data_IF_469935735222
#
_entry.id   IF_469935735222
#
_cell.length_a   1.000
_cell.length_b   1.000
_cell.length_c   1.000
_cell.angle_alpha   90.00
_cell.angle_beta   90.00
_cell.angle_gamma   90.00
#
_symmetry.space_group_name_H-M   'P 1'
#
loop_
_entity.id
_entity.type
_entity.pdbx_description
1 polymer ?
#
# COMPACT_ATOMS: atom_id res chain seq x y z
N UNK A 1 28.21 41.35 15.54
CA UNK A 1 27.86 39.84 15.60
C UNK A 1 26.33 39.43 15.91
N UNK A 2 25.90 38.84 14.60
CA UNK A 2 25.02 38.32 15.31
C UNK A 2 24.73 36.81 16.10
N UNK A 3 24.76 37.03 16.83
CA UNK A 3 24.48 35.59 18.16
C UNK A 3 23.34 34.47 17.77
N UNK A 4 24.34 34.09 16.92
CA UNK A 4 23.31 32.64 16.54
C UNK A 4 22.87 32.55 17.54
N UNK A 5 21.45 31.71 17.49
CA UNK A 5 20.52 31.71 19.25
C UNK A 5 21.01 29.93 19.05
N UNK A 6 21.45 29.52 20.21
CA UNK A 6 21.77 28.40 20.82
C UNK A 6 20.56 27.27 20.26
N UNK A 7 19.43 27.76 20.69
CA UNK A 7 18.19 27.04 20.51
C UNK A 7 17.68 26.63 18.86
N UNK A 8 18.87 27.27 17.66
CA UNK A 8 18.59 26.84 16.43
C UNK A 8 19.58 25.44 16.30
N UNK A 9 20.53 25.51 17.13
CA UNK A 9 21.41 24.14 17.28
C UNK A 9 21.04 23.08 17.54
N UNK A 10 20.07 23.21 18.88
CA UNK A 10 19.47 22.10 19.93
C UNK A 10 18.31 21.86 18.53
N UNK A 11 17.26 22.22 18.23
CA UNK A 11 16.69 21.88 17.12
C UNK A 11 16.95 20.80 15.71
N UNK A 12 18.23 21.89 15.64
CA UNK A 12 18.21 20.98 14.29
C UNK A 12 19.35 19.19 14.74
N UNK A 13 19.59 19.72 15.72
CA UNK A 13 20.47 18.23 16.23
C UNK A 13 18.88 17.02 16.95
N UNK A 14 18.03 17.67 17.48
CA UNK A 14 17.17 16.79 17.66
C UNK A 14 15.88 16.46 16.31
N UNK A 15 15.96 16.79 15.51
CA UNK A 15 15.97 16.94 13.99
C UNK A 15 16.41 16.14 13.26
N UNK A 16 17.49 15.70 13.36
CA UNK A 16 18.55 14.78 12.77
C UNK A 16 18.53 13.61 13.77
N UNK A 17 18.27 13.43 14.69
CA UNK A 17 18.14 12.39 15.29
C UNK A 17 16.51 11.59 15.52
N UNK A 18 15.58 12.22 15.28
CA UNK A 18 14.77 11.67 14.91
C UNK A 18 14.45 11.16 13.55
N UNK A 19 15.19 12.13 12.44
CA UNK A 19 14.77 11.50 10.95
C UNK A 19 15.82 10.09 10.89
N UNK A 20 16.72 10.46 11.81
CA UNK A 20 17.73 8.77 11.48
C UNK A 20 16.96 8.07 12.39
N UNK A 21 16.47 8.44 13.44
CA UNK A 21 15.95 7.30 14.13
C UNK A 21 14.26 6.48 13.32
N UNK A 22 13.74 7.45 12.61
CA UNK A 22 13.00 6.80 11.51
C UNK A 22 13.41 6.43 10.37
N UNK A 23 14.31 6.42 10.09
CA UNK A 23 15.25 5.82 8.94
C UNK A 23 15.40 4.40 8.91
N UNK A 24 15.98 4.23 10.32
CA UNK A 24 16.84 3.46 11.15
C UNK A 24 15.45 2.20 11.23
N UNK A 25 14.49 2.28 11.93
CA UNK A 25 13.42 1.83 12.34
C UNK A 25 12.33 1.43 10.58
N UNK A 26 12.45 2.14 9.57
CA UNK A 26 11.45 2.15 8.87
C UNK A 26 11.77 1.39 7.51
N UNK A 27 13.00 0.56 7.92
CA UNK A 27 13.17 -0.39 6.51
C UNK A 27 12.70 -1.10 7.54
N UNK A 28 11.71 -2.28 6.96
CA UNK A 28 10.72 -3.50 7.17
C UNK A 28 11.78 -4.66 6.58
N UNK A 29 12.41 -5.34 7.34
CA UNK A 29 12.90 -6.34 6.62
C UNK A 29 11.99 -7.20 5.73
N UNK A 30 12.61 -7.09 4.33
CA UNK A 30 11.63 -7.99 3.30
C UNK A 30 11.85 -8.93 3.45
N UNK A 31 11.16 -9.75 4.27
CA UNK A 31 10.36 -11.44 4.39
C UNK A 31 9.70 -11.46 3.31
N UNK A 32 10.32 -12.18 1.83
CA UNK A 32 9.17 -12.66 1.37
C UNK A 32 8.87 -13.54 1.93
N UNK A 33 7.71 -14.41 2.59
CA UNK A 33 6.85 -15.21 2.70
C UNK A 33 6.82 -15.92 1.19
N UNK A 34 7.26 -17.14 0.67
CA UNK A 34 7.27 -18.01 -0.20
C UNK A 34 5.79 -18.63 0.15
N UNK A 35 4.64 -18.05 -0.16
CA UNK A 35 3.27 -18.50 -0.35
C UNK A 35 2.64 -19.62 -1.17
N UNK A 36 2.80 -20.92 -0.99
CA UNK A 36 2.06 -21.87 -2.19
C UNK A 36 0.90 -21.55 -2.90
N UNK A 37 0.79 -21.48 -4.12
CA UNK A 37 -0.56 -21.12 -4.89
C UNK A 37 -1.34 -21.99 -4.59
N UNK A 38 -1.03 -23.16 -4.39
CA UNK A 38 -2.06 -23.97 -3.82
C UNK A 38 -2.94 -24.00 -2.85
N UNK A 39 -2.45 -22.93 -1.94
CA UNK A 39 -3.86 -22.72 -0.78
C UNK A 39 -4.58 -21.65 -1.41
N UNK A 40 -4.69 -21.01 -2.46
CA UNK A 40 -5.86 -20.20 -2.74
C UNK A 40 -7.46 -21.23 -3.39
N UNK A 41 -8.35 -20.49 -2.65
CA UNK A 41 -9.53 -21.61 -3.14
C UNK A 41 -10.10 -21.47 -4.65
N UNK A 42 -10.67 -22.58 -4.79
CA UNK A 42 -10.84 -22.66 -6.62
C UNK A 42 -11.72 -21.86 -6.77
N UNK A 43 -12.44 -21.19 -6.57
CA UNK A 43 -13.66 -20.36 -6.63
C UNK A 43 -12.87 -18.58 -6.41
N UNK A 44 -11.98 -18.17 -7.14
CA UNK A 44 -11.24 -17.13 -6.72
C UNK A 44 -11.48 -16.41 -8.34
N UNK A 45 -11.56 -14.80 -8.05
CA UNK A 45 -11.91 -13.52 -8.67
C UNK A 45 -10.58 -13.34 -9.10
N UNK A 46 -9.71 -12.68 -10.17
CA UNK A 46 -8.48 -12.05 -10.64
C UNK A 46 -8.86 -10.52 -10.95
N UNK A 47 -8.59 -9.73 -9.67
CA UNK A 47 -8.15 -8.25 -10.68
C UNK A 47 -6.63 -7.99 -10.29
N UNK A 48 -6.59 -7.09 -11.68
CA UNK A 48 -5.62 -6.37 -11.98
C UNK A 48 -5.71 -4.78 -11.56
N UNK A 49 -4.98 -4.40 -11.43
CA UNK A 49 -4.77 -2.36 -10.88
C UNK A 49 -3.69 -1.96 -10.30
N UNK A 50 -3.49 -0.93 -10.47
CA UNK A 50 -2.63 0.18 -10.13
C UNK A 50 -2.39 0.49 -8.61
N UNK A 51 -1.60 0.03 -7.44
CA UNK A 51 -1.96 0.43 -5.99
C UNK A 51 -2.24 1.69 -5.75
N UNK A 52 -3.23 2.75 -5.63
CA UNK A 52 -3.40 3.91 -5.76
C UNK A 52 -2.99 4.74 -4.20
N UNK A 53 -3.64 3.31 -2.77
CA UNK A 53 -3.34 3.76 -2.03
C UNK A 53 -3.17 2.94 -0.80
N UNK A 54 -2.48 2.78 0.25
CA UNK A 54 -2.21 1.87 0.91
C UNK A 54 -2.57 2.20 2.45
N UNK A 55 -3.52 1.18 3.19
CA UNK A 55 -4.10 1.46 4.40
C UNK A 55 -3.48 -0.13 5.08
N UNK A 56 -3.47 -0.05 6.11
CA UNK A 56 -3.03 -1.10 7.17
C UNK A 56 -3.42 -2.61 7.07
N UNK A 57 -4.83 -2.56 6.96
CA UNK A 57 -6.00 -3.82 5.84
C UNK A 57 -6.43 -3.81 4.76
N UNK A 58 -5.99 -2.89 3.95
CA UNK A 58 -6.33 -2.69 2.45
C UNK A 58 -5.65 -1.85 1.81
N UNK A 59 -6.13 -1.84 0.27
CA UNK A 59 -5.07 -1.46 -0.49
C UNK A 59 -6.58 -0.68 -1.20
N UNK A 60 -6.29 0.15 -2.59
CA UNK A 60 -6.81 0.68 -3.16
C UNK A 60 -6.03 0.59 -4.48
N UNK A 61 -6.78 -0.09 -5.42
CA UNK A 61 -6.51 -0.31 -6.92
C UNK A 61 -7.41 0.52 -8.11
N UNK A 62 -6.51 1.04 -8.86
CA UNK A 62 -7.11 1.88 -9.69
C UNK A 62 -6.74 1.10 -11.50
N UNK A 63 -7.58 1.53 -12.42
CA UNK A 63 -7.42 0.91 -13.57
C UNK A 63 -5.93 1.60 -14.18
N UNK A 64 -5.62 2.77 -13.71
CA UNK A 64 -4.64 3.85 -14.69
C UNK A 64 -3.75 3.84 -12.70
N UNK A 65 -2.20 4.36 -13.12
CA UNK A 65 -1.61 4.65 -12.33
C UNK A 65 -1.47 6.29 -11.67
N UNK A 66 -1.75 6.72 -10.86
CA UNK A 66 -1.65 8.12 -9.88
C UNK A 66 -0.83 9.17 -9.84
N UNK A 67 -0.96 10.24 -10.51
CA UNK A 67 -0.24 11.25 -9.37
C UNK A 67 -0.25 11.35 -8.58
N UNK A 68 1.06 12.50 -8.37
CA UNK A 68 0.96 12.77 -6.70
C UNK A 68 -0.12 13.57 -5.78
N UNK A 69 -0.18 14.37 -7.27
CA UNK A 69 -1.49 15.31 -6.74
C UNK A 69 -2.75 14.49 -6.64
N UNK A 70 -3.25 13.69 -7.14
CA UNK A 70 -4.14 12.66 -7.76
C UNK A 70 -4.30 11.75 -6.08
N UNK A 71 -3.28 11.31 -5.22
CA UNK A 71 -3.04 10.43 -4.25
C UNK A 71 -3.32 11.41 -3.35
N UNK A 72 -3.24 12.63 -3.09
CA UNK A 72 -3.41 13.77 -1.93
C UNK A 72 -4.75 13.68 -2.10
N UNK A 73 -5.31 14.19 -3.17
CA UNK A 73 -7.02 14.36 -3.46
C UNK A 73 -7.90 13.19 -3.06
N UNK A 74 -7.44 11.80 -3.27
CA UNK A 74 -7.87 10.51 -3.59
C UNK A 74 -8.21 9.92 -1.98
N UNK A 75 -7.23 10.42 -1.05
CA UNK A 75 -7.73 10.31 0.53
C UNK A 75 -8.46 11.37 0.74
N UNK A 76 -8.81 12.05 0.32
CA UNK A 76 -9.89 13.05 1.11
C UNK A 76 -11.53 12.28 -0.12
N UNK A 77 -11.90 12.50 -1.05
CA UNK A 77 -12.65 12.52 -1.72
C UNK A 77 -13.06 10.75 -2.33
N UNK A 78 -12.17 10.33 -2.13
CA UNK A 78 -11.86 8.99 -2.55
C UNK A 78 -11.22 8.63 -4.21
N UNK A 79 -10.80 7.47 -4.45
CA UNK A 79 -9.24 7.20 -5.62
C UNK A 79 -10.75 7.01 -7.19
N UNK A 80 -11.89 7.45 -7.57
CA UNK A 80 -12.70 7.77 -8.81
C UNK A 80 -13.81 6.68 -8.74
N UNK A 81 -15.01 6.43 -9.27
CA UNK A 81 -15.30 5.02 -9.82
C UNK A 81 -14.88 3.98 -9.99
N UNK A 82 -14.13 3.54 -10.65
CA UNK A 82 -13.33 2.96 -11.48
C UNK A 82 -12.04 2.42 -10.25
N UNK A 83 -11.97 2.40 -9.11
CA UNK A 83 -11.38 2.10 -7.86
C UNK A 83 -11.86 1.32 -7.32
N UNK A 84 -11.10 0.85 -7.02
CA UNK A 84 -11.71 -0.99 -5.94
C UNK A 84 -11.05 -0.80 -4.46
N UNK A 85 -11.49 -0.92 -3.75
CA UNK A 85 -10.89 -1.10 -2.12
C UNK A 85 -10.94 -2.88 -2.02
N UNK A 86 -9.77 -2.82 -1.44
CA UNK A 86 -9.38 -4.28 -1.35
C UNK A 86 -8.72 -5.06 -0.09
N UNK A 87 -9.62 -5.67 0.93
CA UNK A 87 -8.91 -5.64 2.09
C UNK A 87 -8.27 -7.02 2.33
N UNK A 88 -7.44 -7.29 3.25
CA UNK A 88 -7.35 -8.46 3.78
C UNK A 88 -8.64 -9.65 4.16
N UNK A 89 -8.54 -10.89 3.37
CA UNK A 89 -9.28 -11.82 3.82
C UNK A 89 -8.83 -12.39 5.52
N UNK A 90 -9.96 -12.46 6.50
CA UNK A 90 -9.24 -12.76 7.63
C UNK A 90 -9.04 -14.20 7.61
N UNK A 91 -9.09 -15.30 6.75
CA UNK A 91 -8.94 -16.27 6.76
C UNK A 91 -6.83 -16.61 6.16
N UNK A 92 -6.82 -15.33 5.62
CA UNK A 92 -5.62 -15.28 4.68
C UNK A 92 -4.65 -13.91 5.10
N UNK A 93 -4.95 -13.21 6.45
CA UNK A 93 -4.54 -12.56 6.67
C UNK A 93 -2.90 -11.89 7.02
N UNK A 94 -2.14 -13.02 7.02
CA UNK A 94 -0.92 -13.82 7.38
C UNK A 94 -0.14 -13.59 6.42
N UNK A 95 -0.76 -14.09 5.28
CA UNK A 95 0.06 -14.18 4.22
C UNK A 95 -0.03 -12.51 3.13
N UNK A 96 -0.91 -11.84 3.61
CA UNK A 96 -0.96 -10.31 2.66
C UNK A 96 0.06 -9.30 3.65
N UNK A 97 0.50 -9.44 3.12
CA UNK A 97 1.54 -7.39 3.66
C UNK A 97 1.54 -6.48 2.57
N UNK A 98 -0.03 -5.86 2.25
CA UNK A 98 -0.11 -4.27 1.70
C UNK A 98 1.57 -3.41 1.90
N UNK A 99 1.52 -3.32 3.16
CA UNK A 99 3.01 -2.72 3.42
C UNK A 99 4.40 -2.35 2.45
N UNK A 100 4.19 -3.49 1.80
CA UNK A 100 5.08 -3.70 1.21
C UNK A 100 5.57 -3.31 -0.59
N UNK A 101 4.18 -3.19 -0.63
CA UNK A 101 3.48 -2.64 -2.25
C UNK A 101 3.91 -1.15 -2.09
N UNK A 102 4.36 -0.67 -3.34
CA UNK A 102 4.86 0.41 -3.42
C UNK A 102 2.93 1.46 -4.29
N UNK A 103 3.19 2.79 -4.25
CA UNK A 103 2.53 3.36 -4.94
C UNK A 103 2.41 3.58 -6.62
N UNK A 104 1.15 3.19 -7.05
CA UNK A 104 1.39 3.12 -8.84
C UNK A 104 1.80 1.83 -9.07
N UNK A 105 2.35 0.55 -8.12
CA UNK A 105 2.98 -0.67 -8.94
C UNK A 105 1.50 -1.25 -9.15
N UNK A 106 2.04 -1.81 -10.41
CA UNK A 106 0.75 -2.74 -10.76
C UNK A 106 0.96 -4.05 -9.98
N UNK A 107 -0.04 -4.31 -9.91
CA UNK A 107 0.04 -5.96 -9.24
C UNK A 107 -1.29 -6.60 -9.51
N UNK A 108 -1.43 -7.92 -9.35
CA UNK A 108 -3.27 -9.11 -9.25
C UNK A 108 -3.03 -9.29 -8.19
N UNK A 109 -4.40 -9.26 -7.90
CA UNK A 109 -5.21 -9.89 -7.12
C UNK A 109 -6.24 -10.97 -7.08
N UNK A 110 -5.76 -11.71 -5.96
CA UNK A 110 -6.90 -12.83 -6.33
C UNK A 110 -7.68 -12.80 -5.28
N UNK A 111 -8.75 -12.65 -4.98
CA UNK A 111 -10.07 -12.32 -4.12
C UNK A 111 -10.82 -13.05 -4.59
N UNK A 112 -12.12 -13.06 -3.26
CA UNK A 112 -13.73 -13.53 -3.31
C UNK A 112 -14.41 -12.89 -4.88
N UNK A 113 -15.14 -12.42 -4.10
CA UNK A 113 -15.67 -11.24 -5.45
C UNK A 113 -15.92 -9.92 -5.01
N UNK A 114 -16.51 -9.43 -6.07
CA UNK A 114 -16.68 -7.71 -5.99
C UNK A 114 -18.20 -7.80 -5.45
N UNK A 115 -18.24 -6.71 -4.07
CA UNK A 115 -19.13 -6.36 -3.49
C UNK A 115 -19.49 -5.24 -4.16
N UNK A 116 -21.01 -5.19 -4.29
CA UNK A 116 -21.36 -3.83 -5.30
C UNK A 116 -22.02 -2.61 -4.25
N UNK A 117 -20.41 -1.99 -3.77
CA UNK A 117 -20.55 -1.15 -2.78
C UNK A 117 -20.26 0.71 -3.66
N UNK A 118 -20.10 1.58 -2.81
CA UNK A 118 -19.77 3.21 -3.27
C UNK A 118 -18.58 2.84 -2.51
N UNK A 119 -17.41 3.39 -2.43
CA UNK A 119 -16.50 2.49 -3.75
C UNK A 119 -17.00 0.41 -3.87
N UNK A 120 -16.42 0.03 -5.12
CA UNK A 120 -16.48 -1.54 -5.04
C UNK A 120 -15.89 -2.28 -4.16
N UNK A 121 -15.64 -3.32 -3.32
CA UNK A 121 -15.15 -3.52 -2.28
C UNK A 121 -14.86 -5.30 -2.30
N UNK A 122 -13.56 -5.35 -2.03
CA UNK A 122 -13.74 -7.56 -2.21
C UNK A 122 -12.29 -7.28 -1.13
N UNK A 123 -11.95 -8.79 -0.94
CA UNK A 123 -11.32 -9.35 0.23
C UNK A 123 -10.16 -10.33 -0.99
N UNK A 124 -9.08 -9.76 -0.46
CA UNK A 124 -7.94 -10.53 -1.42
C UNK A 124 -7.38 -11.74 -0.38
N UNK A 125 -7.13 -12.91 -0.93
CA UNK A 125 -6.62 -14.27 -1.01
C UNK A 125 -4.80 -14.17 -0.84
N UNK A 126 -4.40 -13.41 -1.99
CA UNK A 126 -3.55 -13.20 -2.77
C UNK A 126 -2.81 -11.82 -3.09
N UNK A 127 -1.54 -11.63 -3.40
CA UNK A 127 -1.63 -10.50 -4.22
C UNK A 127 -0.14 -10.65 -4.84
N UNK A 128 0.03 -10.53 -6.41
CA UNK A 128 1.31 -11.15 -6.74
C UNK A 128 1.26 -9.52 -7.55
N UNK A 129 3.14 -9.50 -7.70
CA UNK A 129 3.52 -8.39 -7.78
C UNK A 129 3.90 -8.43 -9.75
N UNK A 130 2.92 -7.94 -10.57
CA UNK A 130 3.25 -7.98 -12.15
C UNK A 130 4.58 -7.16 -12.49
N UNK A 131 5.88 -7.54 -12.42
CA UNK A 131 6.48 -7.14 -12.89
C UNK A 131 6.49 -6.69 -14.50
N UNK A 132 6.65 -5.72 -14.44
CA UNK A 132 6.93 -5.17 -16.02
C UNK A 132 8.14 -5.67 -16.44
N UNK A 133 8.05 -6.41 -17.55
CA UNK A 133 9.06 -6.81 -18.26
C UNK A 133 9.77 -5.64 -18.90
N UNK A 134 10.81 -5.03 -18.84
CA UNK A 134 11.70 -4.41 -19.24
C UNK A 134 12.60 -4.91 -20.20
#
# INVERSE_FOLDING_TARGET
MVKNPQYKRILLACSLVLVSFVILNAIPLQKSISFDVAEIPDNYMVIEGFVVSKQFNSIWLAEEPISFKGVVLGSIKGYGVDSIKVSKNKDYEYIINFGQLKLNQKVRVYCDYVRESNPPKSAAFYVELVENSD
#
